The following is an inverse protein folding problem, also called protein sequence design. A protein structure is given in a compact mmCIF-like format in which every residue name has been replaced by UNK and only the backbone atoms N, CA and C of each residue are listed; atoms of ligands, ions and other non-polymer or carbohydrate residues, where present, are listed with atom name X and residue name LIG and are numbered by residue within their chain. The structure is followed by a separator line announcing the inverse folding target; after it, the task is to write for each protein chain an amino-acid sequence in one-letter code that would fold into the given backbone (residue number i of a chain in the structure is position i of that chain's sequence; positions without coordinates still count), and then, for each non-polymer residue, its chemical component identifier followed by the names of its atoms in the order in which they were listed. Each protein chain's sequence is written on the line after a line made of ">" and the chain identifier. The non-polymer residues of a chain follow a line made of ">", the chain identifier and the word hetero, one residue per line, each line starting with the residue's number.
data_IF_357259746591
#
_entry.id   IF_357259746591
#
_cell.length_a   1.000
_cell.length_b   1.000
_cell.length_c   1.000
_cell.angle_alpha   90.00
_cell.angle_beta   90.00
_cell.angle_gamma   90.00
#
_symmetry.space_group_name_H-M   'P 1'
#
loop_
_entity.id
_entity.type
_entity.pdbx_description
1 polymer ?
#
# COMPACT_ATOMS: atom_id res chain seq x y z
N UNK A 1 30.98 -10.40 -69.56
CA UNK A 1 31.52 -9.35 -67.92
C UNK A 1 30.40 -8.73 -67.30
N UNK A 2 30.17 -7.41 -68.07
CA UNK A 2 29.41 -6.26 -67.74
C UNK A 2 27.68 -6.56 -67.19
N UNK A 3 27.20 -7.97 -67.54
CA UNK A 3 25.97 -8.09 -66.80
C UNK A 3 25.91 -8.77 -65.37
N UNK A 4 27.32 -9.27 -65.48
CA UNK A 4 27.56 -10.27 -63.58
C UNK A 4 27.99 -8.96 -63.00
N UNK A 5 28.82 -7.88 -63.58
CA UNK A 5 29.41 -6.93 -62.97
C UNK A 5 27.99 -6.39 -62.34
N UNK A 6 26.50 -6.03 -62.88
CA UNK A 6 25.56 -5.58 -62.86
C UNK A 6 24.51 -6.38 -61.96
N UNK A 7 24.37 -7.40 -61.63
CA UNK A 7 23.82 -8.34 -61.23
C UNK A 7 24.39 -8.34 -60.08
N UNK A 8 25.80 -8.56 -59.75
CA UNK A 8 26.24 -8.51 -58.37
C UNK A 8 26.14 -7.51 -57.65
N UNK A 9 26.21 -6.15 -58.10
CA UNK A 9 25.74 -4.39 -57.73
C UNK A 9 24.67 -4.89 -57.32
N UNK A 10 23.15 -5.39 -58.59
CA UNK A 10 21.96 -5.14 -57.28
C UNK A 10 21.49 -5.66 -56.00
N UNK A 11 22.56 -7.30 -56.20
CA UNK A 11 22.53 -8.09 -55.07
C UNK A 11 22.87 -7.47 -53.75
N UNK A 12 23.86 -6.76 -53.86
CA UNK A 12 24.53 -5.94 -52.98
C UNK A 12 23.41 -4.82 -52.45
N UNK A 13 23.35 -4.16 -53.13
CA UNK A 13 22.28 -2.88 -53.15
C UNK A 13 20.92 -3.21 -51.96
N UNK A 14 20.75 -4.50 -52.92
CA UNK A 14 19.14 -5.59 -52.28
C UNK A 14 19.84 -5.70 -50.74
N UNK A 15 21.16 -6.59 -50.59
CA UNK A 15 21.01 -6.98 -48.90
C UNK A 15 21.56 -5.80 -48.07
N UNK A 16 22.48 -4.20 -48.54
CA UNK A 16 22.47 -3.28 -47.96
C UNK A 16 21.09 -2.86 -47.31
N UNK A 17 20.04 -2.36 -48.41
CA UNK A 17 18.63 -1.98 -47.95
C UNK A 17 18.62 -2.88 -47.21
N UNK A 18 18.19 -4.12 -46.98
CA UNK A 18 17.74 -4.91 -46.17
C UNK A 18 18.00 -4.96 -44.95
N UNK A 19 19.33 -5.37 -44.84
CA UNK A 19 19.96 -5.19 -43.45
C UNK A 19 20.17 -3.74 -42.91
N UNK A 20 19.78 -2.20 -43.54
CA UNK A 20 19.25 -0.99 -42.73
C UNK A 20 17.70 -1.17 -42.20
N UNK A 21 17.36 -1.56 -43.11
CA UNK A 21 15.94 -1.43 -42.60
C UNK A 21 15.58 -2.31 -41.72
N UNK A 22 16.45 -3.63 -41.47
CA UNK A 22 16.41 -4.81 -40.69
C UNK A 22 16.72 -4.17 -39.03
N UNK A 23 18.04 -3.59 -39.11
CA UNK A 23 18.46 -2.79 -38.19
C UNK A 23 18.08 -1.48 -37.46
N UNK A 24 17.36 -0.90 -38.25
CA UNK A 24 16.12 0.14 -37.87
C UNK A 24 15.02 -0.28 -36.92
N UNK A 25 14.56 -1.32 -37.76
CA UNK A 25 13.37 -2.05 -36.69
C UNK A 25 13.50 -2.60 -35.76
N UNK A 26 14.49 -3.13 -35.61
CA UNK A 26 15.01 -3.82 -34.29
C UNK A 26 15.58 -2.93 -33.11
N UNK A 27 16.29 -1.44 -33.36
CA UNK A 27 16.29 -0.48 -32.49
C UNK A 27 15.06 0.17 -32.09
N UNK A 28 14.23 -0.07 -32.66
CA UNK A 28 12.41 0.96 -32.72
C UNK A 28 11.70 -0.22 -32.09
N UNK A 29 11.97 -1.35 -32.00
CA UNK A 29 11.14 -2.25 -31.27
C UNK A 29 11.90 -2.46 -30.12
N UNK A 30 13.62 -2.57 -29.87
CA UNK A 30 14.31 -2.54 -28.45
C UNK A 30 13.74 -1.42 -27.71
N UNK A 31 13.85 -0.18 -28.18
CA UNK A 31 13.29 0.98 -27.42
C UNK A 31 11.99 0.90 -26.91
N UNK A 32 11.07 0.35 -27.94
CA UNK A 32 9.61 0.23 -27.33
C UNK A 32 9.24 -0.78 -26.09
N UNK A 33 10.06 -1.76 -26.30
CA UNK A 33 9.95 -3.18 -25.28
C UNK A 33 10.82 -1.98 -24.08
N UNK A 34 12.05 -1.23 -23.84
CA UNK A 34 12.06 -0.72 -22.92
C UNK A 34 11.32 0.13 -22.11
N UNK A 35 10.83 1.43 -23.23
CA UNK A 35 9.53 1.64 -22.29
C UNK A 35 8.67 1.36 -21.96
N UNK A 36 7.85 0.04 -22.34
CA UNK A 36 6.90 -1.11 -21.93
C UNK A 36 7.28 -1.56 -20.65
N UNK A 37 8.56 -1.59 -20.53
CA UNK A 37 8.83 -2.64 -19.49
C UNK A 37 9.31 -1.69 -18.04
N UNK A 38 9.74 -0.13 -19.06
CA UNK A 38 9.55 0.72 -17.14
C UNK A 38 8.75 0.90 -17.25
N UNK A 39 7.78 1.37 -18.09
CA UNK A 39 6.10 1.86 -18.01
C UNK A 39 5.11 0.65 -16.62
N UNK A 40 5.25 -0.70 -17.51
CA UNK A 40 5.00 -1.37 -16.55
C UNK A 40 5.73 -2.04 -14.87
N UNK A 41 6.96 -1.76 -14.98
CA UNK A 41 7.52 -1.57 -13.66
C UNK A 41 7.02 -0.47 -12.81
N UNK A 42 7.24 0.84 -13.77
CA UNK A 42 6.47 2.47 -12.50
C UNK A 42 4.94 1.92 -12.25
N UNK A 43 4.03 1.53 -12.97
CA UNK A 43 2.76 1.28 -12.70
C UNK A 43 2.86 -0.22 -11.73
N UNK A 44 3.10 -1.13 -11.77
CA UNK A 44 3.47 -2.06 -10.59
C UNK A 44 4.00 -1.81 -9.08
N UNK A 45 4.78 -0.67 -9.08
CA UNK A 45 5.42 -0.37 -7.66
C UNK A 45 4.40 0.68 -7.36
N UNK A 46 4.05 1.63 -8.42
CA UNK A 46 2.70 2.45 -8.22
C UNK A 46 1.20 1.78 -7.38
N UNK A 47 0.92 1.10 -7.94
CA UNK A 47 -0.28 0.07 -7.49
C UNK A 47 0.40 -1.04 -5.71
N UNK A 48 1.49 -1.40 -5.97
CA UNK A 48 2.12 -2.33 -5.12
C UNK A 48 1.71 -1.12 -3.89
N UNK A 49 2.51 0.16 -3.47
CA UNK A 49 2.09 0.96 -2.90
C UNK A 49 0.58 1.79 -2.61
N UNK A 50 -0.17 1.70 -3.38
CA UNK A 50 -1.83 2.06 -3.00
C UNK A 50 -2.44 1.37 -2.50
N UNK A 51 -1.88 -0.31 -3.21
CA UNK A 51 -2.47 -1.15 -2.17
C UNK A 51 -2.28 -1.00 -0.81
N UNK A 52 -1.17 -1.10 -0.48
CA UNK A 52 -0.39 -1.33 0.96
C UNK A 52 -0.89 0.54 1.79
N UNK A 53 -1.31 1.61 1.21
CA UNK A 53 -2.04 2.96 1.77
C UNK A 53 -3.35 2.17 1.99
N UNK A 54 -4.06 1.59 1.07
CA UNK A 54 -5.49 1.15 1.17
C UNK A 54 -5.32 -0.13 2.39
N UNK A 55 -4.68 -1.43 2.00
CA UNK A 55 -4.62 -1.98 3.44
C UNK A 55 -4.49 -1.40 5.13
N UNK A 56 -3.07 -0.37 4.99
CA UNK A 56 -3.25 0.46 6.01
C UNK A 56 -4.67 0.89 6.66
N UNK A 57 -5.26 1.89 5.92
CA UNK A 57 -6.71 2.49 6.11
C UNK A 57 -7.86 1.14 6.21
N UNK A 58 -7.73 0.61 5.98
CA UNK A 58 -8.81 -0.54 5.99
C UNK A 58 -8.61 -1.12 7.92
N UNK A 59 -7.47 -1.33 7.90
CA UNK A 59 -7.02 -1.92 8.76
C UNK A 59 -7.32 -0.62 10.10
N UNK A 60 -6.88 0.53 9.85
CA UNK A 60 -7.17 1.51 10.89
C UNK A 60 -8.27 1.97 10.74
N UNK A 61 -9.60 1.67 9.91
CA UNK A 61 -10.99 2.23 9.58
C UNK A 61 -11.54 0.96 10.81
N UNK A 62 -11.40 -0.92 10.74
CA UNK A 62 -12.03 -1.79 10.93
C UNK A 62 -11.29 -1.79 13.00
N UNK A 63 -10.14 -0.96 13.04
CA UNK A 63 -9.74 -0.39 14.13
C UNK A 63 -10.49 0.34 15.11
N UNK A 64 -10.57 1.15 14.68
CA UNK A 64 -11.96 2.27 14.87
C UNK A 64 -13.65 1.76 15.22
N UNK A 65 -13.77 1.02 14.20
CA UNK A 65 -15.08 0.21 14.29
C UNK A 65 -14.95 -0.60 15.91
N UNK A 66 -14.25 -1.53 15.82
CA UNK A 66 -13.88 -2.24 16.97
C UNK A 66 -13.81 -1.16 18.40
N UNK A 67 -13.42 -0.06 18.30
CA UNK A 67 -13.07 0.85 19.59
C UNK A 67 -14.57 1.83 19.72
N UNK A 68 -15.16 1.91 18.57
CA UNK A 68 -16.63 2.00 19.37
C UNK A 68 -17.73 1.46 19.70
N UNK A 69 -17.40 0.11 19.28
CA UNK A 69 -17.82 -0.92 19.91
C UNK A 69 -17.40 -0.73 21.62
N UNK A 70 -16.07 -1.05 21.30
CA UNK A 70 -15.56 -0.79 23.03
C UNK A 70 -16.41 0.38 23.97
N UNK A 71 -16.13 1.38 23.27
CA UNK A 71 -16.73 2.53 23.57
C UNK A 71 -18.34 2.47 24.01
N UNK A 72 -19.01 2.09 23.31
CA UNK A 72 -20.66 1.63 24.08
C UNK A 72 -20.58 0.43 24.94
N UNK A 73 -20.08 -0.25 24.54
CA UNK A 73 -19.54 -1.51 25.78
C UNK A 73 -19.18 -1.05 26.83
N UNK A 74 -18.42 -0.05 27.33
CA UNK A 74 -17.71 0.50 28.66
C UNK A 74 -19.07 1.62 29.01
N UNK A 75 -20.30 2.12 28.25
CA UNK A 75 -20.91 2.71 28.58
C UNK A 75 -21.98 2.04 29.07
N UNK A 76 -22.41 0.82 28.39
CA UNK A 76 -23.55 -0.34 28.92
C UNK A 76 -23.14 -0.83 30.17
N UNK A 77 -21.61 -0.89 30.93
CA UNK A 77 -21.04 -1.56 31.95
C UNK A 77 -20.15 -2.57 31.47
N UNK A 78 -20.57 -3.46 30.01
CA UNK A 78 -19.66 -4.25 29.33
C UNK A 78 -18.32 -4.83 29.36
N UNK A 79 -17.75 -4.16 30.50
CA UNK A 79 -16.43 -3.97 30.40
C UNK A 79 -15.60 -5.44 29.84
N UNK A 80 -16.26 -6.72 29.75
CA UNK A 80 -15.33 -7.79 29.50
C UNK A 80 -15.58 -7.97 28.07
N UNK A 81 -16.83 -7.28 27.27
CA UNK A 81 -16.90 -7.31 25.76
C UNK A 81 -15.80 -6.09 25.23
N UNK A 82 -16.09 -4.91 25.59
CA UNK A 82 -14.77 -3.72 25.73
C UNK A 82 -13.60 -4.47 25.82
N UNK A 83 -13.27 -4.91 26.31
CA UNK A 83 -11.55 -5.49 26.85
C UNK A 83 -11.55 -6.42 25.52
N UNK A 84 -12.52 -7.16 25.03
CA UNK A 84 -12.46 -7.73 23.60
C UNK A 84 -12.33 -7.12 22.62
N UNK A 85 -13.13 -6.03 22.48
CA UNK A 85 -13.44 -5.49 21.36
C UNK A 85 -12.10 -4.48 20.86
N UNK A 86 -11.40 -3.76 22.25
CA UNK A 86 -10.25 -3.29 22.40
C UNK A 86 -8.97 -4.00 21.92
N UNK A 87 -8.78 -5.39 22.35
CA UNK A 87 -8.24 -6.20 21.83
C UNK A 87 -7.98 -6.63 20.22
N UNK A 88 -9.27 -6.92 20.01
CA UNK A 88 -9.23 -6.92 18.57
C UNK A 88 -9.14 -5.64 17.73
N UNK A 89 -8.88 -3.93 18.14
CA UNK A 89 -8.72 -2.60 18.03
C UNK A 89 -6.98 -2.77 17.53
N UNK A 90 -6.87 -3.18 18.69
CA UNK A 90 -5.16 -3.43 18.75
C UNK A 90 -4.68 -3.94 18.05
N UNK A 91 -4.95 -5.36 17.87
CA UNK A 91 -4.53 -6.41 16.46
C UNK A 91 -4.49 -5.56 14.97
N UNK A 92 -5.91 -4.65 14.96
CA UNK A 92 -5.44 -4.25 13.58
C UNK A 92 -4.77 -2.53 13.30
N UNK A 93 -4.61 -1.99 14.70
CA UNK A 93 -3.58 -1.19 15.06
C UNK A 93 -2.39 -1.62 14.39
N UNK A 94 -1.82 -2.65 15.19
CA UNK A 94 -0.43 -3.42 14.83
C UNK A 94 -0.67 -4.12 13.39
N UNK A 95 -1.17 -4.80 12.52
CA UNK A 95 -1.23 -4.93 11.40
C UNK A 95 -1.22 -3.55 10.31
N UNK A 96 -1.79 -2.55 10.79
CA UNK A 96 -1.90 -0.80 10.25
C UNK A 96 0.08 -0.31 10.25
N UNK A 97 0.39 -0.31 11.32
CA UNK A 97 1.78 -0.51 11.99
C UNK A 97 2.82 -0.87 11.04
N UNK A 98 2.39 -2.25 10.74
CA UNK A 98 3.36 -3.57 10.35
C UNK A 98 3.59 -3.09 8.59
N UNK A 99 2.25 -2.57 7.81
CA UNK A 99 2.02 -2.58 6.39
C UNK A 99 2.69 -0.56 6.38
N UNK A 100 2.63 0.23 7.00
CA UNK A 100 2.81 1.63 7.30
C UNK A 100 3.96 1.67 6.94
N UNK A 101 4.33 3.14 6.44
CA UNK A 101 5.73 3.69 6.18
C UNK A 101 6.00 3.83 7.25
N UNK A 102 7.36 4.62 7.58
CA UNK A 102 7.97 4.76 8.42
C UNK A 102 7.81 5.97 9.21
N UNK A 103 6.75 6.84 7.89
CA UNK A 103 6.36 8.17 8.48
C UNK A 103 5.17 8.33 9.21
N UNK A 104 4.25 7.22 8.93
CA UNK A 104 3.74 6.67 9.23
C UNK A 104 3.19 5.68 10.32
N UNK A 105 4.37 4.70 10.72
CA UNK A 105 4.41 4.30 12.01
C UNK A 105 4.77 5.19 13.33
N UNK A 106 5.25 6.66 13.37
CA UNK A 106 5.57 7.46 14.03
C UNK A 106 4.23 8.19 14.52
N UNK A 107 3.27 8.05 13.63
CA UNK A 107 1.85 8.69 14.32
C UNK A 107 0.57 7.42 14.82
N UNK A 108 1.45 6.20 14.39
CA UNK A 108 0.62 5.10 14.49
C UNK A 108 1.00 4.64 16.26
N UNK A 109 2.05 4.41 16.06
CA UNK A 109 2.81 4.33 17.81
C UNK A 109 2.40 4.48 19.08
N UNK A 110 1.96 6.61 19.31
CA UNK A 110 1.67 7.07 20.23
C UNK A 110 0.20 6.17 20.33
N UNK A 111 -0.52 6.46 19.03
CA UNK A 111 -2.14 5.55 18.86
C UNK A 111 -1.86 4.04 19.83
N UNK A 112 -1.07 3.31 19.21
CA UNK A 112 -0.79 2.06 19.77
C UNK A 112 -0.94 1.89 21.61
N UNK A 113 0.06 3.06 21.69
CA UNK A 113 0.41 3.41 23.41
C UNK A 113 -0.74 3.42 24.30
N UNK A 114 -1.45 4.63 23.38
CA UNK A 114 -3.02 5.01 24.19
C UNK A 114 -3.54 4.45 24.13
N UNK A 115 -4.04 2.81 23.22
CA UNK A 115 -4.55 2.08 23.35
C UNK A 115 -4.68 0.65 24.38
N UNK A 116 -3.27 0.89 24.78
CA UNK A 116 -2.57 -0.13 26.18
C UNK A 116 -3.44 0.52 27.39
N UNK A 117 -2.79 1.72 27.49
CA UNK A 117 -3.80 2.86 28.41
C UNK A 117 -4.84 2.47 28.72
N UNK A 118 -5.67 2.51 27.58
CA UNK A 118 -7.46 2.60 27.95
C UNK A 118 -7.86 0.66 27.91
N UNK A 119 -6.55 0.04 27.42
CA UNK A 119 -7.43 -1.12 27.30
C UNK A 119 -6.95 -2.04 29.27
N UNK A 120 -5.70 -0.59 29.82
CA UNK A 120 -5.72 -0.69 31.31
C UNK A 120 -6.54 -0.32 32.46
N UNK A 121 -7.16 0.59 31.68
CA UNK A 121 -8.65 1.94 32.21
C UNK A 121 -9.57 0.96 31.65
N UNK A 122 -10.32 -0.16 31.04
CA UNK A 122 -10.94 -1.29 30.66
C UNK A 122 -10.97 -1.75 31.69
N UNK A 123 -9.88 -3.09 32.23
CA UNK A 123 -9.91 -3.70 32.58
C UNK A 123 -9.87 -3.48 34.69
N UNK A 124 -9.93 -1.93 34.52
CA UNK A 124 -9.82 -1.40 35.99
C UNK A 124 -11.63 -0.92 36.56
N UNK A 125 -12.21 -1.49 35.34
CA UNK A 125 -13.31 -1.45 35.12
C UNK A 125 -13.94 0.40 35.14
N UNK A 126 -12.91 1.06 34.82
CA UNK A 126 -12.80 2.66 35.11
C UNK A 126 -14.22 3.18 33.92
N UNK A 127 -15.69 3.38 34.09
CA UNK A 127 -16.37 4.02 33.06
C UNK A 127 -16.07 5.01 32.40
N UNK A 128 -14.95 6.16 33.20
CA UNK A 128 -14.40 7.57 32.27
C UNK A 128 -13.74 7.00 31.05
N UNK A 129 -12.81 5.69 30.69
CA UNK A 129 -12.08 5.55 29.96
C UNK A 129 -13.16 5.71 28.47
N UNK A 130 -14.66 5.38 28.36
CA UNK A 130 -15.41 6.12 27.16
C UNK A 130 -15.08 7.36 26.72
N UNK A 131 -14.46 8.08 27.50
CA UNK A 131 -13.91 9.52 27.20
C UNK A 131 -12.61 9.29 26.03
N UNK A 132 -11.77 8.96 26.45
CA UNK A 132 -10.58 8.28 26.27
C UNK A 132 -10.58 7.51 24.92
N UNK A 133 -11.49 6.55 25.02
CA UNK A 133 -11.57 6.10 23.47
C UNK A 133 -12.48 6.77 22.36
N UNK A 134 -12.91 7.94 22.84
CA UNK A 134 -13.79 8.57 21.94
C UNK A 134 -12.39 9.82 21.56
N UNK A 135 -11.87 10.06 21.85
CA UNK A 135 -10.65 10.61 21.93
C UNK A 135 -9.60 10.05 20.74
N UNK A 136 -9.44 8.65 21.01
CA UNK A 136 -8.56 7.69 20.28
C UNK A 136 -9.24 7.47 18.69
N UNK A 137 -10.65 7.23 19.56
CA UNK A 137 -11.22 6.95 17.64
C UNK A 137 -10.66 8.18 16.51
N UNK A 138 -10.80 9.69 17.28
CA UNK A 138 -10.70 10.85 16.29
C UNK A 138 -9.38 10.99 15.46
N UNK A 139 -8.33 10.82 16.77
CA UNK A 139 -7.17 10.60 16.35
C UNK A 139 -6.83 9.12 15.36
N UNK A 140 -7.71 8.27 15.31
CA UNK A 140 -7.47 7.37 13.92
C UNK A 140 -7.90 7.85 12.95
N UNK A 141 -8.81 8.42 13.16
CA UNK A 141 -9.44 9.25 12.07
C UNK A 141 -8.33 10.55 11.23
N UNK A 142 -7.97 10.87 11.59
CA UNK A 142 -6.86 12.12 11.47
C UNK A 142 -5.68 11.23 11.04
N UNK A 143 -5.23 10.15 11.47
CA UNK A 143 -4.27 9.46 10.90
C UNK A 143 -3.81 8.50 9.79
N UNK A 144 -5.56 7.87 9.09
CA UNK A 144 -5.50 7.63 8.30
C UNK A 144 -5.98 8.47 6.82
#
# INVERSE_FOLDING_TARGET
>A
MFRALFLLLLLAASFGAGYFLGAAGTTEVKKNYMTLKEEMFSKTRGLETEVSMMRVRLNLTEAREFLSAARDDVKEKNFGEAETQAGKAKERIAKAISLASETQKKNLTPIQSELESIQASIKKLDPKVAGKIEALEKALEKAG
#
